data_IF_564680762027
#
_entry.id   IF_564680762027
#
_cell.length_a   1.000
_cell.length_b   1.000
_cell.length_c   1.000
_cell.angle_alpha   90.00
_cell.angle_beta   90.00
_cell.angle_gamma   90.00
#
_symmetry.space_group_name_H-M   'P 1'
#
loop_
_entity.id
_entity.type
_entity.pdbx_description
1 polymer ?
#
# COMPACT_ATOMS: atom_id res chain seq x y z
N UNK A 1 -13.15 7.81 -3.21
CA UNK A 1 -13.22 8.22 -4.56
C UNK A 1 -11.58 7.16 -5.40
N UNK A 2 -11.08 6.29 -4.14
CA UNK A 2 -10.10 5.20 -4.19
C UNK A 2 -10.63 4.11 -4.16
N UNK A 3 -11.68 3.85 -3.86
CA UNK A 3 -11.87 2.38 -3.47
C UNK A 3 -12.97 1.87 -4.49
N UNK A 4 -12.94 2.64 -6.08
CA UNK A 4 -13.23 2.15 -7.28
C UNK A 4 -12.23 2.52 -8.66
N UNK A 5 -10.89 2.34 -8.54
CA UNK A 5 -10.36 2.85 -9.20
C UNK A 5 -9.73 1.11 -10.12
N UNK A 6 -9.85 0.98 -10.92
CA UNK A 6 -10.15 -0.69 -11.88
C UNK A 6 -8.49 -1.23 -11.49
N UNK A 7 -8.16 -2.42 -11.99
CA UNK A 7 -6.89 -3.02 -11.77
C UNK A 7 -6.30 -2.61 -12.88
N UNK A 8 -6.76 -1.47 -13.87
CA UNK A 8 -5.46 -1.39 -15.11
C UNK A 8 -4.61 -0.66 -14.84
N UNK A 9 -3.02 -1.02 -15.47
CA UNK A 9 -2.34 -0.21 -15.55
C UNK A 9 -2.55 1.51 -15.98
N UNK A 10 -3.46 1.80 -16.35
CA UNK A 10 -3.51 3.44 -16.64
C UNK A 10 -3.78 4.99 -15.72
N UNK A 11 -4.27 3.63 -14.31
CA UNK A 11 -4.47 4.42 -13.42
C UNK A 11 -3.56 4.78 -12.52
N UNK A 12 -2.55 4.03 -12.85
CA UNK A 12 -1.48 3.55 -10.97
C UNK A 12 -1.24 4.75 -11.11
N UNK A 13 -0.54 5.63 -12.02
CA UNK A 13 0.06 7.03 -11.90
C UNK A 13 -0.79 7.86 -10.87
N UNK A 14 -2.29 7.86 -11.21
CA UNK A 14 -3.20 8.48 -10.50
C UNK A 14 -3.18 8.09 -8.83
N UNK A 15 -3.67 6.62 -8.87
CA UNK A 15 -3.49 6.28 -7.74
C UNK A 15 -1.96 6.22 -6.49
N UNK A 16 -0.64 5.90 -7.24
CA UNK A 16 0.35 6.30 -6.43
C UNK A 16 -0.01 7.82 -5.99
N UNK A 17 0.19 9.02 -6.87
CA UNK A 17 0.22 10.41 -6.86
C UNK A 17 -1.14 10.84 -5.76
N UNK A 18 -2.22 10.00 -5.61
CA UNK A 18 -3.60 10.19 -5.01
C UNK A 18 -2.98 9.41 -3.36
N UNK A 19 -2.41 8.45 -3.16
CA UNK A 19 -1.26 7.58 -1.91
C UNK A 19 -0.69 8.51 -1.11
N UNK A 20 0.32 9.17 -2.58
CA UNK A 20 1.13 10.28 -1.73
C UNK A 20 0.83 11.28 -0.71
N UNK A 21 -0.41 11.91 -1.19
CA UNK A 21 -1.07 12.74 -0.24
C UNK A 21 -1.46 12.30 0.93
N UNK A 22 -2.24 11.10 1.38
CA UNK A 22 -2.24 10.93 2.92
C UNK A 22 -0.47 10.60 3.49
N UNK A 23 -0.01 10.41 2.82
CA UNK A 23 1.56 10.22 3.84
C UNK A 23 2.01 11.52 3.91
N UNK A 24 1.74 12.43 3.32
CA UNK A 24 2.53 14.11 3.82
C UNK A 24 1.51 14.73 5.10
N UNK A 25 0.25 14.30 4.40
CA UNK A 25 -0.86 14.72 5.62
C UNK A 25 -0.99 14.48 6.68
N UNK A 26 -0.43 13.18 7.02
CA UNK A 26 -0.32 12.12 8.53
C UNK A 26 0.80 12.89 9.11
N UNK A 27 1.63 13.09 8.43
CA UNK A 27 3.19 13.92 8.91
C UNK A 27 2.79 15.16 9.81
N UNK A 28 1.92 15.86 9.08
CA UNK A 28 1.57 17.40 9.92
C UNK A 28 1.05 17.53 11.03
N UNK A 29 1.55 17.78 11.84
CA UNK A 29 1.18 18.08 13.37
C UNK A 29 -0.13 18.42 14.07
N UNK A 30 -0.20 19.26 13.03
CA UNK A 30 -1.96 19.95 13.26
C UNK A 30 -3.01 18.82 13.09
N UNK A 31 -2.96 17.81 11.96
CA UNK A 31 -3.43 16.80 11.30
C UNK A 31 -3.33 15.94 11.77
N UNK A 32 -2.71 15.13 12.46
CA UNK A 32 -2.11 14.18 13.32
C UNK A 32 -3.21 13.38 14.37
N UNK A 33 -4.13 14.16 14.94
CA UNK A 33 -5.03 13.73 15.60
C UNK A 33 -6.53 13.23 15.04
N UNK A 34 -6.46 13.86 14.00
CA UNK A 34 -7.66 13.18 12.84
C UNK A 34 -7.25 11.99 12.43
N UNK A 35 -6.41 11.57 12.71
CA UNK A 35 -5.70 10.18 11.99
C UNK A 35 -5.56 9.26 12.87
N UNK A 36 -5.57 9.67 14.23
CA UNK A 36 -5.30 8.64 15.22
C UNK A 36 -6.38 7.92 16.09
N UNK A 37 -7.52 8.14 15.45
CA UNK A 37 -9.06 7.43 15.76
C UNK A 37 -8.61 6.07 15.14
N UNK A 38 -8.82 4.75 15.76
CA UNK A 38 -8.58 3.54 15.50
C UNK A 38 -9.47 2.98 14.49
N UNK A 39 -10.19 3.30 14.11
CA UNK A 39 -11.34 3.19 12.85
C UNK A 39 -10.74 4.03 11.69
N UNK A 40 -9.97 5.13 11.78
CA UNK A 40 -9.35 5.76 10.39
C UNK A 40 -7.95 4.45 10.28
N UNK A 41 -7.14 4.57 11.43
CA UNK A 41 -6.70 3.47 10.85
C UNK A 41 -6.81 2.24 10.33
N UNK A 42 -7.70 1.64 10.57
CA UNK A 42 -8.31 0.51 10.39
C UNK A 42 -8.28 0.49 8.60
N UNK A 43 -9.17 1.74 8.90
CA UNK A 43 -9.85 2.14 7.37
C UNK A 43 -8.11 2.55 6.25
N UNK A 44 -7.41 2.93 6.28
CA UNK A 44 -6.11 2.62 6.11
C UNK A 44 -6.02 1.65 5.71
N UNK A 45 -5.57 0.92 6.46
CA UNK A 45 -4.53 -0.74 6.65
C UNK A 45 -5.89 -1.36 5.26
N UNK A 46 -7.34 -1.50 5.54
CA UNK A 46 -8.06 -2.08 5.05
C UNK A 46 -8.80 -1.82 3.74
N UNK A 47 -8.95 -0.51 3.44
CA UNK A 47 -9.28 0.14 2.04
C UNK A 47 -8.15 0.88 1.09
N UNK A 48 -6.94 0.90 1.95
CA UNK A 48 -5.99 1.78 0.74
C UNK A 48 -4.95 0.93 0.27
N UNK A 49 -4.22 0.19 1.98
CA UNK A 49 -2.61 -0.09 2.14
C UNK A 49 -3.13 -2.05 1.76
N UNK A 50 -3.78 -2.33 1.77
CA UNK A 50 -4.00 -4.06 1.83
C UNK A 50 -4.49 -4.12 -0.30
N UNK A 51 -5.58 -3.50 -0.34
CA UNK A 51 -5.79 -3.28 -1.81
C UNK A 51 -4.72 -3.11 -2.58
N UNK A 52 -3.45 -2.04 -2.65
CA UNK A 52 -2.57 -1.42 -3.30
C UNK A 52 -1.23 -2.60 -2.85
N UNK A 53 -1.33 -3.32 -1.98
CA UNK A 53 0.03 -3.73 -2.05
C UNK A 53 -0.32 -5.37 -2.22
N UNK A 54 -1.41 -5.70 -3.13
CA UNK A 54 -1.59 -7.12 -4.08
C UNK A 54 -0.69 -7.54 -5.40
N UNK A 55 -0.38 -8.66 -5.89
CA UNK A 55 0.71 -8.46 -6.65
C UNK A 55 -1.10 -8.84 -7.75
N UNK A 56 -1.07 -8.31 -8.81
CA UNK A 56 -1.72 -7.92 -9.97
C UNK A 56 -1.13 -9.14 -11.23
N UNK A 57 -2.17 -9.61 -11.89
CA UNK A 57 -2.06 -10.70 -12.69
C UNK A 57 -0.94 -10.04 -13.68
N UNK A 58 -1.11 -8.78 -13.94
CA UNK A 58 0.35 -8.23 -15.21
C UNK A 58 1.53 -8.04 -14.31
N UNK A 59 1.97 -8.75 -13.80
CA UNK A 59 3.13 -8.29 -12.36
C UNK A 59 3.49 -9.95 -12.73
N UNK A 60 2.60 -10.80 -12.26
CA UNK A 60 2.92 -12.10 -12.44
C UNK A 60 3.53 -12.54 -13.95
N UNK A 61 2.48 -12.14 -14.45
CA UNK A 61 2.80 -12.26 -16.38
C UNK A 61 4.15 -11.82 -16.56
N UNK A 62 4.28 -10.92 -15.92
CA UNK A 62 6.00 -10.29 -16.07
C UNK A 62 7.35 -11.33 -15.44
N UNK A 63 6.67 -11.45 -13.74
CA UNK A 63 7.55 -12.26 -13.34
C UNK A 63 7.55 -13.60 -13.84
N UNK A 64 6.63 -13.89 -14.73
CA UNK A 64 6.87 -15.66 -15.82
C UNK A 64 7.72 -15.26 -16.94
N UNK A 65 7.44 -14.15 -18.00
CA UNK A 65 7.76 -14.24 -18.90
C UNK A 65 8.93 -13.07 -19.03
N UNK A 66 9.31 -12.17 -17.96
CA UNK A 66 11.10 -11.62 -18.35
C UNK A 66 10.92 -11.17 -16.63
N UNK A 67 11.72 -12.46 -16.11
CA UNK A 67 11.92 -12.24 -14.12
C UNK A 67 12.60 -10.83 -13.98
N UNK A 68 13.74 -10.48 -15.41
CA UNK A 68 14.85 -9.93 -14.85
C UNK A 68 14.28 -7.99 -15.34
N UNK A 69 13.49 -8.02 -15.61
CA UNK A 69 12.49 -6.97 -15.59
C UNK A 69 11.77 -7.06 -14.54
N UNK A 70 11.15 -7.96 -14.22
CA UNK A 70 10.40 -7.99 -12.70
C UNK A 70 11.45 -7.29 -11.43
N UNK A 71 12.68 -7.72 -11.78
CA UNK A 71 13.18 -7.55 -10.26
C UNK A 71 13.52 -6.50 -10.49
N UNK A 72 14.23 -5.79 -11.67
CA UNK A 72 14.49 -4.86 -11.79
C UNK A 72 13.65 -3.19 -11.42
N UNK A 73 12.49 -3.52 -12.04
CA UNK A 73 11.30 -3.03 -11.52
C UNK A 73 10.70 -2.67 -10.17
N UNK A 74 10.98 -3.43 -9.15
CA UNK A 74 11.30 -3.59 -7.82
C UNK A 74 11.69 -3.21 -7.32
N UNK A 75 13.25 -3.65 -7.54
CA UNK A 75 14.27 -3.46 -6.54
C UNK A 75 15.04 -1.65 -7.13
N UNK A 76 14.81 -1.27 -8.38
CA UNK A 76 15.36 -0.26 -9.03
C UNK A 76 14.74 1.07 -8.10
N UNK A 77 15.81 2.49 -8.04
CA UNK A 77 15.39 3.28 -8.55
C UNK A 77 14.18 3.74 -9.45
N UNK A 78 13.17 4.69 -8.69
CA UNK A 78 11.64 4.38 -9.65
C UNK A 78 11.81 5.64 -10.22
N UNK A 79 12.48 6.03 -12.40
CA UNK A 79 12.75 7.14 -12.72
C UNK A 79 11.66 7.08 -13.65
N UNK A 80 10.47 5.93 -13.56
CA UNK A 80 9.55 5.81 -14.63
C UNK A 80 8.22 5.85 -13.76
N UNK A 81 7.59 5.50 -13.10
CA UNK A 81 6.81 5.54 -12.54
C UNK A 81 6.69 5.06 -10.89
N UNK A 82 6.39 5.70 -10.01
CA UNK A 82 5.61 5.32 -8.78
C UNK A 82 4.82 4.01 -8.91
N UNK A 83 5.12 2.52 -8.79
CA UNK A 83 3.89 1.76 -8.46
C UNK A 83 3.20 1.92 -7.55
N UNK A 84 1.97 1.11 -7.62
CA UNK A 84 0.52 1.11 -6.54
C UNK A 84 1.28 0.45 -5.02
N UNK A 85 2.28 -0.33 -5.46
CA UNK A 85 2.95 -1.71 -4.38
C UNK A 85 3.70 -0.27 -3.84
N UNK A 86 4.18 0.45 -4.58
CA UNK A 86 5.43 1.18 -3.65
C UNK A 86 4.83 2.56 -2.50
N UNK A 87 3.65 3.18 -3.31
CA UNK A 87 3.20 3.91 -2.97
C UNK A 87 2.87 3.75 -1.50
N UNK A 88 1.96 2.02 -1.53
CA UNK A 88 1.60 1.53 -0.26
C UNK A 88 2.26 1.26 0.68
N UNK A 89 3.91 1.05 0.18
CA UNK A 89 4.24 0.51 0.95
C UNK A 89 5.43 2.12 1.59
N UNK A 90 5.09 2.90 1.16
CA UNK A 90 5.86 4.46 1.55
C UNK A 90 4.72 4.82 2.62
N UNK A 91 3.29 4.91 2.24
CA UNK A 91 2.67 5.33 3.10
C UNK A 91 2.44 4.24 4.11
N UNK A 92 2.45 2.82 4.30
CA UNK A 92 2.29 2.45 5.44
C UNK A 92 3.47 2.51 6.24
N UNK A 93 5.13 2.75 5.90
CA UNK A 93 6.05 3.02 6.69
C UNK A 93 6.09 4.42 7.36
N UNK A 94 5.28 5.35 6.51
CA UNK A 94 4.99 6.89 7.03
C UNK A 94 4.14 6.75 8.19
N UNK A 95 2.83 5.52 8.68
CA UNK A 95 1.76 5.15 9.39
C UNK A 95 2.66 4.57 10.60
N UNK A 96 3.14 3.62 10.23
CA UNK A 96 4.22 3.13 11.43
C UNK A 96 4.99 4.22 11.80
N UNK A 97 5.86 4.92 11.41
CA UNK A 97 6.91 6.30 11.97
C UNK A 97 6.07 6.79 13.04
N UNK A 98 4.37 7.00 12.88
CA UNK A 98 3.83 7.47 13.66
C UNK A 98 2.82 7.06 14.86
N UNK A 99 2.23 5.78 14.51
CA UNK A 99 1.51 5.21 15.11
C UNK A 99 1.67 3.59 14.97
N UNK A 100 2.74 3.64 15.23
CA UNK A 100 3.48 1.66 15.43
C UNK A 100 2.64 0.68 15.72
N UNK A 101 2.45 1.02 16.73
CA UNK A 101 1.92 -0.06 17.70
C UNK A 101 0.27 -0.47 16.78
N UNK A 102 -0.52 0.61 17.02
CA UNK A 102 -1.52 0.59 16.57
C UNK A 102 -1.45 0.06 15.43
N UNK A 103 -0.64 0.72 14.23
CA UNK A 103 -0.51 -0.26 13.19
C UNK A 103 -0.12 -1.66 13.19
N UNK A 104 0.82 -1.92 13.70
CA UNK A 104 1.30 -3.81 13.78
C UNK A 104 0.70 -4.17 14.36
N UNK A 105 -0.38 -3.62 15.01
CA UNK A 105 -1.62 -4.63 15.76
C UNK A 105 -2.84 -4.95 14.79
N UNK A 106 -2.85 -4.19 14.04
CA UNK A 106 -4.02 -3.79 12.68
C UNK A 106 -3.84 -4.86 11.68
N UNK A 107 -2.25 -5.02 11.83
CA UNK A 107 -1.89 -5.58 10.02
C UNK A 107 -1.50 -7.47 10.76
N UNK A 108 -1.18 -7.48 12.45
CA UNK A 108 -0.63 -8.60 12.71
C UNK A 108 -2.14 -9.64 12.31
N UNK A 109 -3.54 -8.85 12.62
CA UNK A 109 -5.08 -9.89 12.67
C UNK A 109 -4.64 -10.26 11.30
N UNK A 110 -4.72 -8.75 10.34
CA UNK A 110 -5.05 -9.37 9.09
C UNK A 110 -3.68 -10.58 8.86
N UNK A 111 -2.63 -10.33 9.44
CA UNK A 111 -1.36 -11.52 8.57
C UNK A 111 -1.96 -12.72 9.42
N UNK A 112 -2.41 -12.93 10.53
CA UNK A 112 -3.01 -13.97 11.01
C UNK A 112 -4.39 -15.02 10.45
N UNK A 113 -5.16 -13.77 10.03
CA UNK A 113 -6.51 -14.25 9.28
C UNK A 113 -5.97 -14.91 7.85
N UNK A 114 -4.95 -14.11 7.46
CA UNK A 114 -4.55 -14.94 5.78
C UNK A 114 -3.74 -16.30 6.32
N UNK A 115 -3.12 -16.48 7.34
CA UNK A 115 -2.40 -17.81 7.62
C UNK A 115 -3.87 -18.88 7.68
N UNK A 116 -4.36 -17.90 8.63
CA UNK A 116 -5.98 -19.37 8.85
C UNK A 116 -6.62 -19.94 7.60
N UNK A 117 -6.74 -18.79 6.55
CA UNK A 117 -7.48 -18.81 5.42
C UNK A 117 -6.67 -19.90 4.25
N UNK A 118 -5.57 -19.52 4.13
CA UNK A 118 -4.48 -20.46 3.33
C UNK A 118 -3.95 -21.60 4.09
N UNK A 119 -4.23 -21.93 5.30
CA UNK A 119 -3.36 -23.08 6.24
C UNK A 119 -2.31 -23.29 5.89
N UNK A 120 -1.15 -21.97 6.21
CA UNK A 120 -0.11 -21.91 6.52
C UNK A 120 0.01 -21.30 7.98
#
# INVERSE_FOLDING_TARGET
MLTRVGPGTHEDVLVSRALQFPSVVVKMENHRAMFAAPETLTAFCEKIILPNMAIREHEEETFEDDPMKYIRRDLGPSAEGDTRRQAATDFTRTLMELFEKEVTDIIKGYVSWICVVYGI
#
